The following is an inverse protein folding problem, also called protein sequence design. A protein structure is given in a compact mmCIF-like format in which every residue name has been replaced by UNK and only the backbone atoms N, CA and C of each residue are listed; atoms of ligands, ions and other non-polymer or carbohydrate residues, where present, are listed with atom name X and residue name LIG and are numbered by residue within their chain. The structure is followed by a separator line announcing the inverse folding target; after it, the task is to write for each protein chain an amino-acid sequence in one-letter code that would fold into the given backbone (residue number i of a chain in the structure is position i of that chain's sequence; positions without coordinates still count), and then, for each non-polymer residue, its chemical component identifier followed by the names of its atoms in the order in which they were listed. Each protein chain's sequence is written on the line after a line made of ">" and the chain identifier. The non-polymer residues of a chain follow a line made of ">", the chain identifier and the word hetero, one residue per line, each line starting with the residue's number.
data_IF_904901063270
#
_entry.id   IF_904901063270
#
_cell.length_a   1.000
_cell.length_b   1.000
_cell.length_c   1.000
_cell.angle_alpha   90.00
_cell.angle_beta   90.00
_cell.angle_gamma   90.00
#
_symmetry.space_group_name_H-M   'P 1'
#
loop_
_entity.id
_entity.type
_entity.pdbx_description
1 polymer ?
#
# COMPACT_ATOMS: atom_id res chain seq x y z
N UNK A 1 26.46 32.93 5.95
CA UNK A 1 26.11 31.47 6.48
C UNK A 1 24.91 31.70 6.68
N UNK A 2 24.26 30.81 5.90
CA UNK A 2 22.45 30.32 5.63
C UNK A 2 22.52 29.15 6.34
N UNK A 3 21.77 28.93 7.52
CA UNK A 3 21.80 27.56 7.62
C UNK A 3 20.34 27.68 7.08
N UNK A 4 19.91 26.36 6.33
CA UNK A 4 18.65 26.09 5.98
C UNK A 4 18.51 24.75 7.69
N UNK A 5 17.39 24.82 8.25
CA UNK A 5 17.08 24.43 8.93
C UNK A 5 15.70 23.80 8.32
N UNK A 6 15.94 21.93 7.49
CA UNK A 6 15.36 21.20 7.15
C UNK A 6 13.83 21.21 7.71
N UNK A 7 13.43 21.46 7.64
CA UNK A 7 11.55 21.44 7.93
C UNK A 7 11.16 20.07 7.61
N UNK A 8 10.61 19.83 8.51
CA UNK A 8 9.30 18.39 7.93
C UNK A 8 8.63 18.57 6.87
N UNK A 9 8.62 17.54 6.15
CA UNK A 9 7.79 17.21 4.96
C UNK A 9 6.00 17.36 5.22
N UNK A 10 5.76 18.74 6.18
CA UNK A 10 4.36 19.23 6.36
C UNK A 10 3.07 19.81 5.03
N UNK A 11 3.58 18.97 3.74
CA UNK A 11 2.35 19.42 2.74
C UNK A 11 1.26 18.52 2.88
N UNK A 12 0.25 19.82 3.33
CA UNK A 12 -1.59 19.32 3.28
C UNK A 12 -1.51 18.14 2.09
N UNK A 13 -1.25 18.62 1.08
CA UNK A 13 -1.44 18.00 -0.40
C UNK A 13 -1.02 16.38 -0.20
N UNK A 14 0.15 15.84 0.02
CA UNK A 14 0.60 14.84 0.32
C UNK A 14 -0.18 13.71 1.40
N UNK A 15 -0.31 14.72 2.39
CA UNK A 15 -1.23 13.71 3.95
C UNK A 15 -2.48 13.57 3.04
N UNK A 16 -3.45 14.48 2.32
CA UNK A 16 -4.87 13.81 1.51
C UNK A 16 -4.20 13.08 0.31
N UNK A 17 -3.40 12.82 -0.19
CA UNK A 17 -2.84 11.79 -0.99
C UNK A 17 -2.66 10.51 -0.28
N UNK A 18 -2.16 10.54 1.01
CA UNK A 18 -1.73 9.38 1.58
C UNK A 18 -3.10 8.95 2.18
N UNK A 19 -4.20 9.42 2.63
CA UNK A 19 -5.26 9.32 3.19
C UNK A 19 -5.96 8.65 2.22
N UNK A 20 -6.24 9.04 0.92
CA UNK A 20 -6.78 8.66 -0.50
C UNK A 20 -6.12 7.35 -0.58
N UNK A 21 -4.73 6.96 -0.70
CA UNK A 21 -4.19 5.54 -0.84
C UNK A 21 -4.53 4.71 0.12
N UNK A 22 -4.82 4.98 1.78
CA UNK A 22 -5.10 4.09 2.76
C UNK A 22 -6.78 3.52 2.21
N UNK A 23 -7.03 4.41 2.05
CA UNK A 23 -9.23 4.41 1.63
C UNK A 23 -8.84 3.46 0.76
N UNK A 24 -8.43 3.71 -0.27
CA UNK A 24 -8.18 3.01 -1.28
C UNK A 24 -7.95 1.42 -1.31
N UNK A 25 -6.40 1.11 -0.29
CA UNK A 25 -6.71 -0.21 0.17
C UNK A 25 -7.68 -0.64 1.26
N UNK A 26 -8.32 0.50 2.03
CA UNK A 26 -9.60 -0.66 2.68
C UNK A 26 -10.56 -1.21 1.67
N UNK A 27 -11.23 -0.18 0.69
CA UNK A 27 -12.21 -0.26 0.08
C UNK A 27 -11.49 -0.95 -1.36
N UNK A 28 -10.65 -0.92 -1.95
CA UNK A 28 -10.53 -1.72 -3.22
C UNK A 28 -9.66 -3.41 -2.95
N UNK A 29 -8.59 -3.28 -2.17
CA UNK A 29 -7.87 -3.92 -1.30
C UNK A 29 -8.96 -4.47 -0.82
N UNK A 30 -9.34 -4.80 0.15
CA UNK A 30 -9.73 -5.17 1.48
C UNK A 30 -11.49 -5.82 0.66
N UNK A 31 -11.92 -5.36 -0.75
CA UNK A 31 -13.17 -6.01 -1.00
C UNK A 31 -12.69 -7.75 -1.37
N UNK A 32 -11.32 -7.78 -1.10
CA UNK A 32 -10.75 -9.39 -1.64
C UNK A 32 -10.74 -9.91 -0.42
N UNK A 33 -9.56 -9.13 0.17
CA UNK A 33 -8.40 -9.32 0.92
C UNK A 33 -9.17 -8.87 2.62
N UNK A 34 -10.40 -9.02 2.48
CA UNK A 34 -10.88 -8.23 3.97
C UNK A 34 -10.95 -7.06 4.39
N UNK A 35 -11.89 -6.21 4.76
CA UNK A 35 -11.73 -5.30 5.31
C UNK A 35 -10.60 -5.10 6.54
N UNK A 36 -10.10 -5.90 7.05
CA UNK A 36 -9.06 -5.98 8.15
C UNK A 36 -7.68 -6.17 7.88
N UNK A 37 -8.19 -6.81 6.41
CA UNK A 37 -6.57 -7.39 5.37
C UNK A 37 -6.75 -8.61 5.99
N UNK A 38 -7.21 -9.43 7.06
CA UNK A 38 -6.97 -10.70 7.46
C UNK A 38 -6.71 -11.94 6.42
N UNK A 39 -7.81 -11.12 5.23
CA UNK A 39 -7.61 -11.93 4.40
C UNK A 39 -9.49 -12.66 3.96
N UNK A 40 -9.92 -13.30 2.98
CA UNK A 40 -11.15 -13.77 2.39
C UNK A 40 -11.06 -14.42 0.82
N UNK A 41 -11.48 -14.03 -0.06
CA UNK A 41 -11.01 -14.49 -1.50
C UNK A 41 -9.86 -14.57 -1.38
N UNK A 42 -9.20 -13.42 -1.31
CA UNK A 42 -7.32 -13.08 -1.34
C UNK A 42 -6.54 -13.71 -0.22
N UNK A 43 -5.58 -13.57 -0.40
CA UNK A 43 -4.91 -13.93 0.69
C UNK A 43 -4.83 -12.94 2.00
N UNK A 44 -4.50 -13.14 3.24
CA UNK A 44 -4.30 -12.06 4.02
C UNK A 44 -2.67 -11.42 3.44
N UNK A 45 -2.71 -9.75 3.81
CA UNK A 45 -2.29 -8.86 3.73
C UNK A 45 -1.61 -8.01 4.94
N UNK A 46 -1.39 -9.03 6.27
CA UNK A 46 -0.85 -8.62 7.29
C UNK A 46 0.67 -8.91 7.77
N UNK A 47 1.14 -8.27 7.91
CA UNK A 47 2.86 -8.05 8.27
C UNK A 47 3.41 -9.46 8.00
N UNK A 48 2.68 -10.37 8.99
CA UNK A 48 2.92 -11.78 9.24
C UNK A 48 2.78 -12.68 8.32
N UNK A 49 2.07 -12.68 6.97
CA UNK A 49 1.88 -12.75 6.16
C UNK A 49 2.72 -12.26 4.31
N UNK A 50 3.45 -10.87 4.54
CA UNK A 50 4.13 -10.33 4.31
C UNK A 50 5.68 -10.52 4.39
N UNK A 51 6.21 -10.86 5.44
CA UNK A 51 7.61 -10.84 6.09
C UNK A 51 8.46 -11.25 5.00
N UNK A 52 8.47 -12.23 4.36
CA UNK A 52 8.99 -13.15 3.37
C UNK A 52 9.35 -12.70 2.10
N UNK A 53 8.72 -11.29 1.50
CA UNK A 53 8.66 -10.54 0.58
C UNK A 53 9.73 -9.20 0.67
N UNK A 54 10.15 -8.83 0.10
CA UNK A 54 10.76 -7.47 0.35
C UNK A 54 9.95 -6.71 -0.47
N UNK A 55 9.96 -5.36 -0.09
CA UNK A 55 8.92 -3.99 -0.37
C UNK A 55 8.75 -4.53 -1.69
N UNK A 56 9.97 -4.50 -2.49
CA UNK A 56 10.01 -4.74 -4.03
C UNK A 56 9.07 -5.80 -4.61
N UNK A 57 9.08 -6.66 -3.81
CA UNK A 57 8.31 -8.02 -4.92
C UNK A 57 6.63 -7.44 -4.38
N UNK A 58 6.36 -6.89 -2.99
CA UNK A 58 5.20 -6.54 -2.78
C UNK A 58 4.54 -5.37 -3.90
N UNK A 59 5.38 -5.06 -3.90
CA UNK A 59 5.23 -3.10 -5.34
C UNK A 59 4.98 -4.02 -6.50
N UNK A 60 5.78 -5.30 -7.17
CA UNK A 60 5.90 -5.66 -8.64
C UNK A 60 4.20 -6.69 -8.67
N UNK A 61 4.03 -7.29 -7.26
CA UNK A 61 2.52 -8.02 -7.22
C UNK A 61 1.61 -6.47 -7.39
N UNK A 62 1.60 -5.80 -6.94
CA UNK A 62 0.63 -4.77 -6.64
C UNK A 62 0.28 -3.97 -7.99
N UNK A 63 1.56 -3.81 -8.51
CA UNK A 63 1.78 -2.83 -9.95
C UNK A 63 1.72 -4.08 -11.30
N UNK A 64 1.81 -5.57 -11.17
CA UNK A 64 1.09 -6.35 -12.11
C UNK A 64 0.32 -7.26 -11.90
N UNK A 65 -0.23 -7.09 -10.42
CA UNK A 65 -1.64 -8.19 -10.73
C UNK A 65 -0.80 -9.39 -10.21
N UNK A 66 -1.35 -10.62 -10.28
CA UNK A 66 -1.36 -11.58 -10.41
C UNK A 66 -1.80 -12.81 -11.39
N UNK A 67 -1.11 -12.86 -12.68
CA UNK A 67 -1.54 -13.72 -14.01
C UNK A 67 -2.59 -14.89 -13.20
N UNK A 68 -3.38 -15.30 -14.17
CA UNK A 68 -4.21 -16.58 -13.99
C UNK A 68 -5.30 -15.77 -12.73
N UNK A 69 -5.22 -15.21 -11.89
CA UNK A 69 -6.27 -14.98 -10.60
C UNK A 69 -6.90 -13.39 -11.17
N UNK A 70 -7.98 -13.46 -9.66
CA UNK A 70 -8.52 -12.17 -10.24
C UNK A 70 -8.02 -10.62 -9.25
N UNK A 71 -6.65 -11.14 -8.88
CA UNK A 71 -6.19 -9.92 -8.61
C UNK A 71 -5.99 -8.85 -9.84
N UNK A 72 -5.85 -7.95 -10.11
CA UNK A 72 -5.91 -7.05 -11.14
C UNK A 72 -4.42 -6.34 -10.79
N UNK A 73 -4.08 -5.70 -12.22
CA UNK A 73 -2.85 -4.99 -12.08
C UNK A 73 -3.44 -3.54 -11.79
N UNK A 74 -2.53 -2.89 -11.14
CA UNK A 74 -2.86 -1.59 -10.60
C UNK A 74 -2.01 -0.54 -10.53
N UNK A 75 -1.28 -0.58 -11.98
CA UNK A 75 -0.24 0.17 -12.63
C UNK A 75 -1.24 1.09 -13.40
N UNK A 76 -2.31 1.33 -14.17
CA UNK A 76 -3.33 1.96 -14.52
C UNK A 76 -3.75 3.13 -13.86
N UNK A 77 -3.63 3.16 -12.94
CA UNK A 77 -4.50 3.78 -11.91
C UNK A 77 -3.71 4.31 -10.80
N UNK A 78 -2.17 3.37 -10.46
CA UNK A 78 -1.10 4.25 -9.29
C UNK A 78 -0.20 4.62 -10.07
N UNK A 79 0.69 5.60 -9.33
CA UNK A 79 2.05 5.85 -9.95
C UNK A 79 2.99 4.85 -9.09
N UNK A 80 4.24 4.76 -9.77
CA UNK A 80 5.17 4.16 -8.64
C UNK A 80 5.22 4.52 -7.37
N UNK A 81 5.77 5.38 -7.63
CA UNK A 81 5.80 5.86 -6.26
C UNK A 81 4.16 5.73 -5.12
N UNK A 82 3.12 6.03 -5.45
CA UNK A 82 1.97 5.16 -4.48
C UNK A 82 2.03 4.08 -4.45
N UNK A 83 2.53 2.64 -5.38
CA UNK A 83 2.26 1.48 -5.27
C UNK A 83 3.50 1.35 -4.22
N UNK A 84 4.84 1.98 -4.05
CA UNK A 84 6.04 1.69 -3.38
C UNK A 84 5.62 2.54 -1.96
N UNK A 85 4.73 3.44 -2.23
CA UNK A 85 4.06 3.50 -0.46
C UNK A 85 3.29 2.43 0.12
N UNK A 86 2.03 2.42 -0.80
CA UNK A 86 1.09 1.26 -0.09
C UNK A 86 2.32 -0.33 0.28
N UNK A 87 3.06 -0.94 -0.21
CA UNK A 87 3.59 -2.04 -0.42
C UNK A 87 4.66 -1.77 1.05
N UNK A 88 5.50 -0.44 1.20
CA UNK A 88 5.69 -0.50 2.43
C UNK A 88 4.71 -0.07 3.87
N UNK A 89 3.76 0.53 3.76
CA UNK A 89 2.56 0.29 4.96
C UNK A 89 1.87 -1.07 5.01
N UNK A 90 1.88 -1.40 3.84
CA UNK A 90 1.19 -3.21 4.21
C UNK A 90 2.86 -4.04 4.74
N UNK A 91 3.68 -3.71 5.01
CA UNK A 91 4.77 -4.74 5.25
C UNK A 91 5.17 -4.39 6.61
N UNK A 92 4.66 -2.93 7.01
CA UNK A 92 4.80 -2.46 8.35
C UNK A 92 3.37 -2.95 9.04
N UNK A 93 2.52 -2.61 8.13
CA UNK A 93 1.30 -2.86 9.19
C UNK A 93 0.59 -1.64 8.97
N UNK A 94 1.43 -0.82 9.11
CA UNK A 94 0.76 1.01 9.10
C UNK A 94 -0.70 1.12 8.46
N UNK A 95 -1.23 -0.22 7.88
CA UNK A 95 -2.67 0.56 7.19
C UNK A 95 -3.70 -0.67 7.97
N UNK A 96 -3.11 -1.69 9.03
CA UNK A 96 -4.03 -2.49 9.20
C UNK A 96 -4.74 -1.67 10.54
N UNK A 97 -6.62 -1.56 10.90
CA UNK A 97 -7.03 -1.24 12.23
C UNK A 97 -7.09 -2.63 12.75
N UNK A 98 -6.79 -2.04 14.15
CA UNK A 98 -6.51 -2.56 15.19
C UNK A 98 -7.82 -3.97 15.04
#
# INVERSE_FOLDING_TARGET
>A
MMSVTVLGDDNPDRNESRARLANLVVQDCGSCHGLTLRGGLGPSLRPENLDHLPVEAIAAIIREGVPGTAMPPWKPLLSPEEIYWISKRLKSGALVSP
#
